data_IF_457997920055
#
_entry.id   IF_457997920055
#
_cell.length_a   1.000
_cell.length_b   1.000
_cell.length_c   1.000
_cell.angle_alpha   90.00
_cell.angle_beta   90.00
_cell.angle_gamma   90.00
#
_symmetry.space_group_name_H-M   'P 1'
#
loop_
_entity.id
_entity.type
_entity.pdbx_description
1 polymer ?
#
# COMPACT_ATOMS: atom_id res chain seq x y z
N UNK A 1 -14.25 12.65 -6.00
CA UNK A 1 -13.16 11.61 -5.15
C UNK A 1 -12.95 10.34 -5.70
N UNK A 2 -12.22 9.38 -5.21
CA UNK A 2 -12.07 8.22 -5.65
C UNK A 2 -12.86 7.30 -4.97
N UNK A 3 -13.52 6.63 -6.08
CA UNK A 3 -14.32 5.64 -5.73
C UNK A 3 -13.99 4.53 -5.33
N UNK A 4 -13.26 4.13 -6.17
CA UNK A 4 -12.45 2.67 -5.58
C UNK A 4 -11.00 2.66 -5.77
N UNK A 5 -9.88 1.96 -4.67
CA UNK A 5 -8.51 2.05 -4.81
C UNK A 5 -7.98 1.20 -5.86
N UNK A 6 -7.07 1.81 -6.56
CA UNK A 6 -6.13 0.92 -7.20
C UNK A 6 -5.48 0.00 -6.78
N UNK A 7 -5.21 -1.11 -7.75
CA UNK A 7 -4.43 -2.84 -7.01
C UNK A 7 -3.24 -2.37 -6.38
N UNK A 8 -2.47 -1.04 -6.63
CA UNK A 8 -1.31 -1.00 -6.43
C UNK A 8 -1.11 -0.42 -4.98
N UNK A 9 -2.57 0.25 -4.27
CA UNK A 9 -2.64 0.47 -2.54
C UNK A 9 -2.33 -0.91 -2.21
N UNK A 10 -2.42 -2.01 -2.14
CA UNK A 10 -2.46 -2.92 -1.71
C UNK A 10 -1.02 -3.76 -1.69
N UNK A 11 -0.13 -3.95 -2.82
CA UNK A 11 1.14 -4.23 -3.30
C UNK A 11 2.22 -3.94 -2.24
N UNK A 12 2.66 -2.82 -1.94
CA UNK A 12 3.50 -2.54 -0.72
C UNK A 12 3.27 -3.32 0.40
N UNK A 13 2.38 -3.65 0.98
CA UNK A 13 1.41 -4.52 2.24
C UNK A 13 2.17 -5.57 2.17
N UNK A 14 1.42 -6.10 0.77
CA UNK A 14 1.62 -8.09 0.19
C UNK A 14 3.61 -7.87 -0.16
N UNK A 15 3.93 -7.00 -0.36
CA UNK A 15 5.52 -7.25 -0.03
C UNK A 15 6.11 -7.62 1.20
N UNK A 16 5.84 -5.88 2.17
CA UNK A 16 6.07 -6.39 3.44
C UNK A 16 5.79 -7.93 4.09
N UNK A 17 4.58 -8.26 3.71
CA UNK A 17 3.88 -9.69 4.55
C UNK A 17 4.86 -10.97 3.72
N UNK A 18 5.82 -11.03 2.67
CA UNK A 18 6.38 -11.52 2.15
C UNK A 18 8.26 -11.67 2.54
N UNK A 19 7.90 -11.00 3.40
CA UNK A 19 9.32 -10.09 4.27
C UNK A 19 10.54 -9.73 2.75
N UNK A 20 9.57 -8.76 2.30
CA UNK A 20 10.50 -8.08 0.87
C UNK A 20 10.94 -6.50 1.70
N UNK A 21 11.52 -6.14 0.65
CA UNK A 21 11.52 -4.29 0.87
C UNK A 21 10.47 -3.45 1.60
N UNK A 22 10.55 -2.84 2.36
CA UNK A 22 9.94 -1.81 2.24
C UNK A 22 9.39 -1.16 1.17
N UNK A 23 8.34 -0.36 1.02
CA UNK A 23 8.09 0.29 -0.24
C UNK A 23 7.52 1.54 0.25
N UNK A 24 7.63 2.96 0.11
CA UNK A 24 6.72 3.83 -0.05
C UNK A 24 6.49 4.01 -1.34
N UNK A 25 4.99 5.17 -1.02
CA UNK A 25 4.67 5.29 -2.24
C UNK A 25 4.31 7.13 -2.48
N UNK A 26 4.32 7.53 -3.44
CA UNK A 26 3.73 9.16 -3.40
C UNK A 26 2.56 9.66 -3.72
N UNK A 27 2.32 10.18 -1.98
CA UNK A 27 0.55 10.28 -1.29
C UNK A 27 -0.18 10.69 -2.91
N UNK A 28 -0.06 11.64 -3.69
CA UNK A 28 0.04 12.64 -4.54
C UNK A 28 -0.75 11.65 -5.61
N UNK A 29 -0.48 10.21 -6.14
CA UNK A 29 -0.50 9.39 -6.91
C UNK A 29 -1.16 8.10 -6.56
N UNK A 30 -1.12 7.85 -5.43
CA UNK A 30 -1.47 6.69 -4.18
C UNK A 30 -1.30 6.08 -3.53
N UNK A 31 -2.15 6.03 -2.13
CA UNK A 31 -1.91 6.05 -0.94
C UNK A 31 -1.90 4.67 -0.98
N UNK A 32 -0.88 4.13 0.09
CA UNK A 32 -0.48 2.73 0.28
C UNK A 32 -1.70 2.23 1.34
N UNK A 33 -1.99 1.10 1.59
CA UNK A 33 -2.42 0.60 2.92
C UNK A 33 -2.01 -0.58 3.52
N UNK A 34 -2.05 -0.43 5.03
CA UNK A 34 -1.11 -0.70 5.74
C UNK A 34 -1.34 -0.84 7.08
N UNK A 35 -2.00 -2.18 7.40
CA UNK A 35 -3.35 -2.01 8.68
C UNK A 35 -2.31 -1.72 10.06
N UNK A 36 -2.78 -1.01 10.92
CA UNK A 36 -2.11 -0.91 12.12
C UNK A 36 -1.97 -2.40 12.73
N UNK A 37 -0.87 -2.81 13.14
CA UNK A 37 -0.97 -4.13 13.62
C UNK A 37 -1.52 -3.90 14.90
N UNK A 38 -2.66 -4.84 15.67
CA UNK A 38 -3.32 -5.20 16.88
C UNK A 38 -1.92 -4.85 17.96
#
# INVERSE_FOLDING_TARGET
EIMVHGIFAAIPYCIDLLNGPFIETHECIVKTFRPKTK
#
